data_IF_689917837053
#
_entry.id   IF_689917837053
#
_cell.length_a   1.000
_cell.length_b   1.000
_cell.length_c   1.000
_cell.angle_alpha   90.00
_cell.angle_beta   90.00
_cell.angle_gamma   90.00
#
_symmetry.space_group_name_H-M   'P 1'
#
loop_
_entity.id
_entity.type
_entity.pdbx_description
1 polymer ?
#
# COMPACT_ATOMS: atom_id res chain seq x y z
N UNK A 1 -27.31 -14.42 -7.67
CA UNK A 1 -26.12 -14.56 -8.57
C UNK A 1 -24.94 -14.40 -7.72
N UNK A 2 -23.89 -15.86 -7.94
CA UNK A 2 -22.66 -14.95 -7.91
C UNK A 2 -21.45 -15.50 -9.13
N UNK A 3 -20.88 -14.48 -9.37
CA UNK A 3 -19.70 -14.56 -10.44
C UNK A 3 -17.88 -14.51 -9.76
N UNK A 4 -17.38 -15.73 -9.48
CA UNK A 4 -16.19 -15.82 -9.01
C UNK A 4 -15.03 -16.11 -10.33
N UNK A 5 -13.85 -15.97 -9.49
CA UNK A 5 -13.04 -16.59 -10.71
C UNK A 5 -12.06 -16.67 -9.51
N UNK A 6 -11.06 -18.32 -9.75
CA UNK A 6 -10.61 -19.19 -8.95
C UNK A 6 -8.96 -19.60 -9.64
N UNK A 7 -7.95 -19.29 -8.93
CA UNK A 7 -6.76 -19.60 -9.42
C UNK A 7 -5.81 -20.64 -8.52
N UNK A 8 -6.26 -22.06 -9.29
CA UNK A 8 -5.17 -23.16 -8.47
C UNK A 8 -3.84 -23.03 -8.49
N UNK A 9 -2.97 -22.69 -7.52
CA UNK A 9 -1.74 -22.73 -7.08
C UNK A 9 -0.96 -23.73 -6.78
N UNK A 10 -0.03 -24.11 -7.72
CA UNK A 10 1.18 -25.34 -7.07
C UNK A 10 1.43 -25.17 -5.96
N UNK A 11 1.48 -24.93 -4.70
CA UNK A 11 2.15 -25.13 -3.79
C UNK A 11 1.33 -25.92 -2.36
N UNK A 12 2.53 -26.23 -1.25
CA UNK A 12 1.78 -27.10 -0.35
C UNK A 12 1.84 -26.17 0.82
N UNK A 13 0.73 -26.10 1.82
CA UNK A 13 0.34 -25.47 2.81
C UNK A 13 0.03 -24.23 2.53
N UNK A 14 -0.29 -23.48 1.74
CA UNK A 14 -0.48 -21.90 1.19
C UNK A 14 -0.73 -21.48 2.64
N UNK A 15 -0.51 -19.75 2.88
CA UNK A 15 -0.61 -19.23 3.88
C UNK A 15 -1.03 -17.96 2.90
N UNK A 16 -2.76 -17.51 3.83
CA UNK A 16 -3.11 -16.76 2.86
C UNK A 16 -2.90 -15.28 3.87
N UNK A 17 -3.09 -14.03 2.98
CA UNK A 17 -2.48 -12.95 3.28
C UNK A 17 -2.94 -11.72 2.60
N UNK A 18 -3.79 -11.47 2.99
CA UNK A 18 -5.01 -10.12 2.61
C UNK A 18 -4.67 -8.46 3.05
N UNK A 19 -4.70 -7.50 2.16
CA UNK A 19 -4.38 -6.29 2.28
C UNK A 19 -5.59 -5.91 3.41
N UNK A 20 -5.26 -4.83 4.39
CA UNK A 20 -5.76 -4.19 5.07
C UNK A 20 -5.65 -2.45 4.96
N UNK A 21 -5.94 -1.72 5.49
CA UNK A 21 -5.98 -0.07 5.80
C UNK A 21 -4.56 -0.26 6.40
N UNK A 22 -3.25 0.37 6.01
CA UNK A 22 -2.04 0.30 6.49
C UNK A 22 -1.15 -0.43 6.99
N UNK A 23 -1.58 -1.94 5.85
CA UNK A 23 -0.35 -2.80 6.51
C UNK A 23 -1.04 -4.40 5.81
N UNK A 24 -1.17 -5.61 6.43
CA UNK A 24 -1.50 -6.71 6.27
C UNK A 24 -2.09 -7.81 6.90
N UNK A 25 -2.87 -8.97 6.71
CA UNK A 25 -3.33 -9.96 7.46
C UNK A 25 -3.43 -11.35 7.15
N UNK A 26 -2.65 -12.30 7.86
CA UNK A 26 -2.74 -13.24 7.90
C UNK A 26 -4.35 -13.90 8.10
N UNK A 27 -5.04 -14.84 7.51
CA UNK A 27 -5.86 -15.32 7.65
C UNK A 27 -6.25 -16.68 7.18
N UNK A 28 -7.02 -17.84 8.36
CA UNK A 28 -6.83 -18.99 7.89
C UNK A 28 -7.54 -19.27 6.41
N UNK A 29 -6.72 -20.31 5.51
CA UNK A 29 -7.20 -20.64 4.11
C UNK A 29 -8.41 -21.59 4.55
N UNK A 30 -9.50 -21.75 4.97
CA UNK A 30 -10.34 -22.70 5.32
C UNK A 30 -11.63 -22.39 3.54
N UNK A 31 -11.33 -21.05 2.59
CA UNK A 31 -12.51 -21.16 1.81
C UNK A 31 -13.55 -20.18 2.22
N UNK A 32 -13.37 -19.61 3.21
CA UNK A 32 -13.89 -18.37 3.42
C UNK A 32 -13.92 -16.96 2.83
N UNK A 33 -14.96 -16.60 2.52
CA UNK A 33 -14.75 -15.23 1.89
C UNK A 33 -14.70 -13.68 2.86
N UNK A 34 -13.31 -13.26 2.49
CA UNK A 34 -12.89 -12.25 3.70
C UNK A 34 -12.37 -11.05 2.91
N UNK A 35 -12.86 -9.51 3.62
CA UNK A 35 -12.08 -8.55 2.87
C UNK A 35 -10.81 -8.12 2.78
N UNK A 36 -10.41 -7.69 1.57
CA UNK A 36 -8.59 -7.40 0.84
C UNK A 36 -9.22 -6.16 0.53
N UNK A 37 -8.23 -4.77 0.60
CA UNK A 37 -8.44 -3.61 -0.13
C UNK A 37 -7.85 -4.56 -1.96
N UNK A 38 -6.20 -3.74 -2.15
CA UNK A 38 -6.19 -4.04 -3.79
C UNK A 38 -5.63 -5.49 -3.85
N UNK A 39 -4.86 -6.03 -3.16
CA UNK A 39 -4.19 -7.90 -3.00
C UNK A 39 -4.33 -8.73 -1.86
N UNK A 40 -4.30 -9.48 -2.43
CA UNK A 40 -4.39 -10.90 -1.68
C UNK A 40 -3.24 -11.82 -2.11
N UNK A 41 -2.59 -12.77 -1.47
CA UNK A 41 -1.51 -13.02 -1.51
C UNK A 41 -1.38 -14.96 -0.97
N UNK A 42 -0.85 -15.89 -1.81
CA UNK A 42 -1.13 -17.50 -1.00
C UNK A 42 0.91 -17.39 -1.45
N UNK A 43 0.82 -17.89 -0.44
CA UNK A 43 2.97 -18.11 -0.37
C UNK A 43 2.42 -19.15 0.20
N UNK A 44 3.27 -20.60 -0.30
CA UNK A 44 3.40 -22.12 0.24
C UNK A 44 4.77 -22.63 -0.06
N UNK A 45 4.75 -23.87 0.23
CA UNK A 45 5.93 -24.93 -0.17
C UNK A 45 6.15 -25.01 -1.69
N UNK A 46 7.07 -25.22 -2.23
CA UNK A 46 6.94 -25.60 -3.77
C UNK A 46 6.84 -27.27 -3.58
N UNK A 47 6.47 -27.92 -4.57
CA UNK A 47 6.11 -28.93 -4.84
C UNK A 47 7.46 -29.66 -5.03
N UNK A 48 8.97 -29.40 -5.35
CA UNK A 48 9.91 -29.84 -5.07
C UNK A 48 10.41 -29.80 -4.18
N UNK A 49 10.00 -28.73 -2.79
CA UNK A 49 10.59 -28.72 -1.51
C UNK A 49 11.69 -27.62 -1.05
N UNK A 50 12.11 -27.04 -2.68
CA UNK A 50 13.11 -26.63 -2.46
C UNK A 50 12.91 -24.78 -2.08
N UNK A 51 12.08 -24.80 -1.02
CA UNK A 51 11.82 -23.49 -0.41
C UNK A 51 10.75 -22.44 -1.13
N UNK A 52 9.99 -21.75 -0.71
CA UNK A 52 8.52 -21.14 -1.06
C UNK A 52 8.34 -20.33 -2.52
N UNK A 53 7.45 -20.70 -2.86
CA UNK A 53 6.65 -19.60 -3.93
C UNK A 53 5.31 -19.51 -3.63
N UNK A 54 5.02 -18.17 -4.33
CA UNK A 54 3.30 -17.57 -4.59
C UNK A 54 3.50 -17.40 -5.27
N UNK A 55 1.49 -16.68 -5.23
CA UNK A 55 0.97 -15.65 -6.22
C UNK A 55 0.17 -14.60 -5.51
N UNK A 56 0.29 -13.22 -6.30
CA UNK A 56 0.07 -12.07 -5.42
C UNK A 56 -1.95 -12.16 -6.08
N UNK A 57 -2.36 -11.80 -6.32
CA UNK A 57 -3.88 -11.45 -6.94
C UNK A 57 -3.67 -9.97 -6.65
N UNK A 58 -4.08 -9.20 -7.59
CA UNK A 58 -4.38 -7.87 -7.92
C UNK A 58 -5.13 -7.38 -7.93
N UNK A 59 -6.27 -6.84 -7.67
CA UNK A 59 -7.81 -6.19 -8.24
C UNK A 59 -7.67 -4.46 -8.09
N UNK A 60 -8.60 -4.31 -8.70
CA UNK A 60 -8.85 -2.25 -8.90
C UNK A 60 -9.84 -1.97 -8.02
N UNK A 61 -11.40 -2.63 -8.02
CA UNK A 61 -12.00 -2.70 -7.28
C UNK A 61 -12.95 -3.62 -6.58
N UNK A 62 -12.19 -4.50 -6.45
CA UNK A 62 -12.76 -6.24 -5.65
C UNK A 62 -12.76 -6.39 -4.20
N UNK A 63 -13.59 -6.46 -3.46
CA UNK A 63 -12.94 -6.44 -2.11
C UNK A 63 -13.56 -8.23 -1.55
N UNK A 64 -14.32 -8.85 -2.30
CA UNK A 64 -14.42 -9.98 -1.57
C UNK A 64 -13.28 -11.28 -2.55
N UNK A 65 -12.87 -11.86 -0.99
CA UNK A 65 -11.76 -12.72 -1.53
C UNK A 65 -12.01 -13.85 -0.83
N UNK A 66 -11.32 -14.82 -1.12
CA UNK A 66 -11.37 -16.60 -0.39
C UNK A 66 -9.82 -17.10 -0.99
N UNK A 67 -9.80 -18.00 0.38
CA UNK A 67 -8.57 -18.58 -0.26
C UNK A 67 -8.14 -19.89 0.48
N UNK A 68 -7.98 -21.52 -0.47
CA UNK A 68 -7.89 -22.52 0.80
C UNK A 68 -6.04 -22.81 0.17
N UNK A 69 -5.84 -24.05 1.13
CA UNK A 69 -4.09 -24.29 0.83
C UNK A 69 -3.42 -24.24 -0.42
N UNK A 70 -4.22 -24.21 -1.22
CA UNK A 70 -3.56 -24.33 -2.76
C UNK A 70 -4.62 -23.07 -4.00
N UNK A 71 -5.28 -22.41 -3.75
CA UNK A 71 -6.63 -21.47 -4.49
C UNK A 71 -6.57 -20.11 -3.40
N UNK A 72 -6.74 -19.56 -4.73
CA UNK A 72 -6.77 -17.76 -4.62
C UNK A 72 -8.06 -17.42 -5.73
N UNK A 73 -9.40 -17.11 -4.76
CA UNK A 73 -10.88 -16.51 -5.54
C UNK A 73 -10.81 -15.52 -5.12
N UNK A 74 -11.65 -14.55 -6.12
CA UNK A 74 -11.76 -13.49 -6.05
C UNK A 74 -13.37 -13.23 -6.64
N UNK A 75 -14.23 -13.05 -6.30
CA UNK A 75 -15.89 -12.49 -6.31
C UNK A 75 -15.96 -10.86 -7.04
N UNK A 76 -16.31 -11.01 -8.09
CA UNK A 76 -16.26 -10.51 -9.12
C UNK A 76 -17.57 -9.55 -9.24
N UNK A 77 -18.50 -10.22 -9.11
CA UNK A 77 -20.03 -9.72 -9.43
C UNK A 77 -21.01 -11.02 -7.98
N UNK A 78 -21.60 -10.21 -7.38
CA UNK A 78 -22.62 -10.69 -6.28
C UNK A 78 -23.87 -10.24 -6.43
N UNK A 79 -25.09 -10.39 -7.69
CA UNK A 79 -26.08 -10.06 -7.54
C UNK A 79 -27.16 -10.60 -6.97
N UNK A 80 -27.87 -9.67 -6.01
CA UNK A 80 -28.66 -9.70 -4.40
C UNK A 80 -29.50 -9.29 -4.74
N UNK A 81 -30.79 -10.01 -5.05
CA UNK A 81 -32.19 -9.42 -5.18
C UNK A 81 -33.11 -8.61 -4.45
N UNK A 82 -32.72 -8.37 -3.67
CA UNK A 82 -32.88 -7.37 -2.36
C UNK A 82 -31.90 -6.50 -1.46
N UNK A 83 -31.98 -4.94 -1.27
CA UNK A 83 -33.04 -4.48 -1.53
C UNK A 83 -33.34 -4.08 -2.92
N UNK A 84 -32.00 -4.25 -3.73
CA UNK A 84 -32.53 -3.64 -5.30
C UNK A 84 -32.93 -4.78 -5.92
N UNK A 85 -34.22 -4.20 -7.16
CA UNK A 85 -34.56 -5.14 -7.63
C UNK A 85 -33.32 -5.54 -8.93
N UNK A 86 -32.84 -4.79 -9.12
CA UNK A 86 -32.00 -4.69 -10.90
C UNK A 86 -30.28 -4.98 -10.54
N UNK A 87 -29.98 -5.04 -9.38
CA UNK A 87 -28.50 -5.18 -9.03
C UNK A 87 -27.62 -5.91 -10.15
N UNK A 88 -26.36 -5.13 -10.33
CA UNK A 88 -25.34 -5.03 -11.17
C UNK A 88 -25.59 -5.14 -12.64
N UNK A 89 -27.34 -5.05 -13.18
CA UNK A 89 -26.84 -5.05 -14.52
C UNK A 89 -26.38 -3.81 -15.29
N UNK A 90 -25.69 -4.13 -16.33
CA UNK A 90 -24.84 -3.09 -17.06
C UNK A 90 -23.41 -3.86 -17.56
N UNK A 91 -22.69 -3.18 -18.20
CA UNK A 91 -21.36 -3.43 -18.59
C UNK A 91 -20.42 -3.05 -17.26
N UNK A 92 -19.98 -4.35 -17.26
CA UNK A 92 -18.46 -4.21 -15.78
C UNK A 92 -17.22 -4.72 -16.51
N UNK A 93 -16.64 -3.24 -16.64
CA UNK A 93 -15.05 -3.60 -16.98
C UNK A 93 -14.60 -4.20 -15.24
N UNK A 94 -13.41 -4.94 -15.22
CA UNK A 94 -12.35 -5.53 -13.98
C UNK A 94 -11.50 -5.70 -14.70
N UNK A 95 -10.87 -5.25 -13.40
CA UNK A 95 -8.65 -5.17 -14.02
C UNK A 95 -8.41 -6.50 -12.81
N UNK A 96 -7.63 -7.48 -13.81
CA UNK A 96 -6.66 -8.12 -12.36
C UNK A 96 -5.24 -8.42 -12.92
N UNK A 97 -4.69 -8.43 -11.89
CA UNK A 97 -3.27 -9.30 -12.33
C UNK A 97 -2.85 -10.21 -11.43
N UNK A 98 -2.58 -11.38 -12.05
CA UNK A 98 -1.44 -12.50 -11.22
C UNK A 98 0.15 -11.82 -11.18
N UNK A 99 0.69 -11.69 -9.70
CA UNK A 99 2.25 -11.77 -9.51
C UNK A 99 3.06 -12.74 -9.27
N UNK A 100 3.22 -14.32 -9.90
CA UNK A 100 3.88 -15.19 -9.38
C UNK A 100 5.05 -14.43 -8.92
N UNK A 101 5.88 -15.14 -7.38
CA UNK A 101 7.01 -14.94 -6.95
C UNK A 101 7.67 -15.92 -6.05
N UNK A 102 8.62 -15.72 -6.10
CA UNK A 102 9.64 -15.99 -4.91
C UNK A 102 9.89 -15.94 -3.62
N UNK A 103 11.04 -15.86 -2.62
CA UNK A 103 11.20 -16.17 -1.26
C UNK A 103 11.41 -14.43 -0.88
N UNK A 104 11.99 -13.95 -1.72
CA UNK A 104 12.17 -12.61 -1.25
C UNK A 104 10.82 -11.78 -0.91
N UNK A 105 9.82 -12.17 -1.56
CA UNK A 105 8.56 -11.36 -1.53
C UNK A 105 8.00 -11.34 -0.30
N UNK A 106 8.25 -9.82 -0.11
CA UNK A 106 7.64 -9.36 1.17
C UNK A 106 6.25 -8.68 1.41
N UNK A 107 5.48 -8.11 2.41
CA UNK A 107 4.00 -8.24 2.34
C UNK A 107 4.68 -6.18 1.64
N UNK A 108 5.64 -5.70 1.74
CA UNK A 108 5.43 -4.20 1.30
C UNK A 108 5.86 -4.16 -0.46
N UNK A 109 6.46 -5.80 -1.22
CA UNK A 109 6.20 -6.07 -2.25
C UNK A 109 4.78 -5.80 -2.74
N UNK A 110 3.86 -6.78 -2.54
CA UNK A 110 2.59 -6.93 -2.42
C UNK A 110 1.67 -5.54 -2.38
N UNK A 111 1.96 -5.09 -1.59
CA UNK A 111 1.34 -3.47 -0.90
C UNK A 111 2.00 -2.37 -2.11
N UNK A 112 3.08 -2.66 -2.68
CA UNK A 112 3.72 -1.88 -3.83
C UNK A 112 2.84 -1.87 -5.19
N UNK A 113 3.07 -3.48 -5.34
CA UNK A 113 2.22 -3.69 -6.28
C UNK A 113 0.79 -3.42 -6.58
N UNK A 114 -0.10 -3.31 -5.70
CA UNK A 114 -1.14 -2.72 -4.84
C UNK A 114 -1.71 -1.53 -5.98
N UNK A 115 -0.62 -0.69 -5.21
CA UNK A 115 -0.37 0.53 -5.43
C UNK A 115 0.07 1.22 -6.78
N UNK A 116 0.94 0.24 -7.45
CA UNK A 116 1.15 0.64 -8.75
C UNK A 116 0.13 0.29 -9.82
N UNK A 117 -0.52 -1.12 -9.43
CA UNK A 117 -1.47 -1.30 -10.28
C UNK A 117 -2.88 -0.61 -10.29
N UNK A 118 -2.96 0.12 -9.14
CA UNK A 118 -3.98 0.80 -8.88
C UNK A 118 -3.86 2.38 -9.44
N UNK A 119 -2.53 3.01 -9.45
CA UNK A 119 -2.14 4.23 -9.30
C UNK A 119 -1.67 4.41 -11.25
N UNK A 120 -2.84 5.25 -12.05
CA UNK A 120 -2.47 5.74 -13.41
C UNK A 120 -1.43 6.84 -13.29
N UNK A 121 -0.36 6.55 -14.43
CA UNK A 121 0.26 8.03 -14.49
C UNK A 121 -0.49 8.93 -15.31
N UNK A 122 0.16 10.03 -14.94
CA UNK A 122 -0.37 11.25 -15.62
C UNK A 122 0.30 11.77 -16.34
N UNK A 123 -0.13 11.85 -17.38
CA UNK A 123 0.15 12.47 -18.92
C UNK A 123 -0.19 13.88 -19.22
N UNK A 124 0.85 14.90 -18.83
CA UNK A 124 0.20 16.02 -19.28
C UNK A 124 1.22 16.73 -20.21
N UNK A 125 0.96 16.99 -20.95
CA UNK A 125 1.52 18.12 -22.17
C UNK A 125 1.63 19.52 -21.84
N UNK A 126 2.96 20.00 -22.53
CA UNK A 126 3.12 21.61 -22.29
C UNK A 126 4.04 22.03 -23.54
N UNK A 127 3.99 23.20 -23.94
CA UNK A 127 4.67 23.64 -24.91
C UNK A 127 6.33 23.89 -24.75
N UNK A 128 7.20 24.21 -26.00
CA UNK A 128 8.32 24.40 -25.05
C UNK A 128 8.69 25.85 -25.18
N UNK A 129 8.77 26.10 -23.07
CA UNK A 129 9.12 27.37 -22.58
C UNK A 129 9.92 26.93 -22.20
N UNK A 130 10.66 28.38 -21.40
CA UNK A 130 11.63 28.39 -20.22
C UNK A 130 11.17 28.06 -18.95
N UNK A 131 11.44 27.09 -17.95
CA UNK A 131 11.25 27.31 -16.69
C UNK A 131 11.97 27.41 -15.78
N UNK A 132 12.08 27.40 -14.30
CA UNK A 132 12.55 27.46 -13.11
C UNK A 132 13.28 25.86 -12.87
N UNK A 133 12.23 24.53 -13.20
CA UNK A 133 12.45 23.23 -12.79
C UNK A 133 13.25 22.61 -13.45
N UNK A 134 14.45 21.74 -13.81
CA UNK A 134 14.55 20.27 -14.55
C UNK A 134 13.39 19.95 -14.95
N UNK A 135 14.09 19.22 -16.19
CA UNK A 135 13.09 18.13 -17.00
C UNK A 135 12.75 17.12 -16.01
N UNK A 136 13.62 16.79 -15.11
CA UNK A 136 13.42 15.86 -14.25
C UNK A 136 13.61 15.77 -12.65
N UNK A 137 12.74 15.71 -12.21
CA UNK A 137 13.21 16.01 -10.58
C UNK A 137 12.02 15.05 -9.53
N UNK A 138 12.57 14.76 -8.54
CA UNK A 138 11.90 14.00 -7.34
C UNK A 138 12.33 15.11 -5.91
N UNK A 139 10.95 14.83 -5.75
CA UNK A 139 10.41 15.87 -4.45
C UNK A 139 10.54 14.77 -3.65
N UNK A 140 10.52 13.65 -3.09
CA UNK A 140 10.09 12.86 -1.84
C UNK A 140 10.50 11.98 -2.37
N UNK A 141 11.91 10.82 -1.22
CA UNK A 141 12.14 9.53 -1.30
C UNK A 141 12.23 9.20 0.15
N UNK A 142 11.36 7.72 0.19
CA UNK A 142 11.43 7.27 1.28
C UNK A 142 12.19 6.21 1.58
N UNK A 143 12.88 5.74 2.90
CA UNK A 143 13.56 4.20 2.89
C UNK A 143 12.78 3.95 4.69
N UNK A 144 13.02 2.65 4.67
CA UNK A 144 13.52 1.69 3.62
C UNK A 144 11.90 0.94 3.19
N UNK A 145 11.92 0.01 2.08
CA UNK A 145 11.09 -0.12 1.22
C UNK A 145 9.86 -0.75 2.43
N UNK A 146 10.05 -0.96 3.46
CA UNK A 146 8.92 -1.21 4.37
C UNK A 146 7.69 0.16 4.62
N UNK A 147 8.29 1.43 4.83
CA UNK A 147 7.37 2.62 4.96
C UNK A 147 7.10 2.64 3.78
N UNK A 148 5.77 3.78 3.90
CA UNK A 148 4.93 4.42 2.68
C UNK A 148 4.39 5.60 3.48
N UNK A 149 4.46 6.17 1.95
CA UNK A 149 3.74 7.96 2.66
C UNK A 149 2.40 7.31 2.46
N UNK A 150 1.75 7.47 3.56
CA UNK A 150 -0.08 7.56 3.70
C UNK A 150 -0.44 8.91 3.26
N UNK A 151 0.38 9.98 3.33
CA UNK A 151 -0.26 11.20 2.85
C UNK A 151 0.77 12.39 3.06
N UNK A 152 0.60 13.32 2.30
CA UNK A 152 1.73 14.28 2.19
C UNK A 152 0.69 15.60 1.65
N UNK A 153 0.34 16.58 2.45
CA UNK A 153 -0.18 17.68 2.32
C UNK A 153 0.55 18.81 3.18
N UNK A 154 -0.13 20.06 2.82
CA UNK A 154 0.26 21.30 3.94
C UNK A 154 -0.32 21.11 4.97
N UNK A 155 0.21 21.86 6.40
CA UNK A 155 -0.48 21.76 7.05
C UNK A 155 -2.04 22.30 7.65
N UNK A 156 -2.72 22.44 7.94
CA UNK A 156 -3.93 22.83 8.05
C UNK A 156 -4.17 24.54 8.97
N UNK A 157 -2.97 24.81 9.61
CA UNK A 157 -2.87 26.17 9.86
C UNK A 157 -2.31 26.83 8.85
N UNK A 158 -1.69 26.07 7.84
CA UNK A 158 -1.27 26.89 7.15
C UNK A 158 0.45 26.99 6.57
N UNK A 159 0.46 27.00 7.67
CA UNK A 159 2.21 26.84 7.66
C UNK A 159 2.45 25.45 8.10
N UNK A 160 3.74 25.15 6.32
CA UNK A 160 4.79 23.85 6.93
C UNK A 160 3.97 22.53 6.14
N UNK A 161 4.60 21.43 6.17
CA UNK A 161 4.06 20.19 5.09
C UNK A 161 4.08 19.10 6.37
N UNK A 162 3.03 18.75 6.33
CA UNK A 162 2.67 17.17 7.59
C UNK A 162 2.60 16.33 5.93
N UNK A 163 3.57 15.17 6.67
CA UNK A 163 4.27 14.10 6.29
C UNK A 163 3.49 12.66 6.80
N UNK A 164 2.75 11.68 6.94
CA UNK A 164 2.18 10.74 7.40
C UNK A 164 3.12 9.51 6.65
N UNK A 165 3.29 8.39 7.40
CA UNK A 165 4.02 7.35 7.19
C UNK A 165 3.30 6.09 7.83
N UNK A 166 3.48 4.49 7.07
CA UNK A 166 3.04 3.94 8.07
C UNK A 166 4.21 2.86 7.93
N UNK A 167 4.12 1.81 8.47
CA UNK A 167 4.79 0.67 8.40
C UNK A 167 3.83 -0.87 7.92
N UNK A 168 4.57 -1.35 7.26
CA UNK A 168 3.93 -2.64 6.80
C UNK A 168 3.98 -3.54 6.84
N UNK A 169 5.21 -4.36 7.33
CA UNK A 169 6.21 -5.72 7.72
C UNK A 169 5.73 -5.76 9.31
N UNK A 170 5.59 -5.16 9.94
CA UNK A 170 5.20 -5.75 11.93
C UNK A 170 6.56 -5.21 12.30
N UNK A 171 7.23 -4.62 12.22
CA UNK A 171 8.89 -4.78 12.57
C UNK A 171 9.07 -2.88 13.00
N UNK A 172 9.39 -2.34 14.38
CA UNK A 172 9.53 -1.23 14.54
C UNK A 172 11.23 -0.60 13.51
N UNK A 173 10.89 0.49 13.37
CA UNK A 173 11.54 0.70 11.81
C UNK A 173 12.04 2.23 11.59
N UNK A 174 12.96 3.00 11.99
CA UNK A 174 13.63 4.27 11.52
C UNK A 174 13.48 4.56 10.24
N UNK A 175 12.38 5.34 9.57
CA UNK A 175 12.32 5.64 8.11
C UNK A 175 12.99 7.10 7.87
N UNK A 176 13.53 6.90 6.95
CA UNK A 176 14.51 7.78 5.95
C UNK A 176 13.60 8.48 5.47
N UNK A 177 13.65 9.98 5.29
CA UNK A 177 12.97 11.02 4.09
C UNK A 177 13.84 11.89 3.66
N UNK A 178 14.11 11.78 2.29
CA UNK A 178 14.58 12.87 1.68
C UNK A 178 13.57 13.58 1.22
N UNK A 179 13.58 15.31 1.35
CA UNK A 179 12.99 15.70 1.05
C UNK A 179 13.17 16.86 0.36
N UNK A 180 12.96 17.31 -0.99
CA UNK A 180 13.62 18.29 -1.67
C UNK A 180 13.77 19.59 -0.69
N UNK A 181 14.29 20.45 -1.08
CA UNK A 181 14.45 21.64 -0.15
C UNK A 181 13.70 22.70 -0.74
N UNK A 182 12.59 22.62 -1.99
CA UNK A 182 11.92 23.52 -2.32
C UNK A 182 10.56 23.24 -1.80
N UNK A 183 10.56 22.24 -1.07
CA UNK A 183 9.21 21.73 -0.60
C UNK A 183 9.20 21.92 1.00
N UNK A 184 10.40 22.21 1.67
CA UNK A 184 10.65 22.92 3.30
C UNK A 184 11.97 23.18 3.55
N UNK A 185 12.21 24.55 4.06
CA UNK A 185 13.48 24.97 4.58
C UNK A 185 14.40 24.17 5.33
N UNK A 186 15.58 23.66 5.56
CA UNK A 186 16.38 23.17 5.47
C UNK A 186 16.82 23.05 7.24
N UNK A 187 16.41 24.21 8.04
CA UNK A 187 16.61 24.83 9.21
C UNK A 187 14.52 24.64 9.66
N UNK A 188 13.85 24.03 9.12
CA UNK A 188 12.45 23.94 9.55
C UNK A 188 12.09 23.13 10.90
N UNK A 189 11.09 23.70 11.90
CA UNK A 189 11.25 23.42 12.95
C UNK A 189 10.13 21.84 12.78
N UNK A 190 10.73 20.32 13.18
CA UNK A 190 10.08 19.16 12.75
C UNK A 190 9.15 18.67 14.63
N UNK A 191 8.23 18.28 14.08
CA UNK A 191 7.22 17.68 15.42
C UNK A 191 6.21 16.83 15.04
N UNK A 192 6.61 15.45 15.76
CA UNK A 192 5.66 14.71 15.61
C UNK A 192 4.57 15.08 16.26
N UNK A 193 3.51 14.96 15.25
CA UNK A 193 1.79 15.15 15.55
C UNK A 193 0.81 14.25 15.43
N UNK A 194 -0.36 14.01 15.79
CA UNK A 194 -1.24 13.23 15.57
C UNK A 194 -2.34 13.19 14.72
N UNK A 195 -2.87 12.22 14.24
CA UNK A 195 -4.56 12.38 13.30
C UNK A 195 -4.57 13.64 12.88
N UNK A 196 -4.74 14.51 14.00
CA UNK A 196 -5.45 16.05 13.81
C UNK A 196 -4.21 17.14 13.99
N UNK A 197 -3.01 16.59 13.43
CA UNK A 197 -2.05 17.76 13.88
C UNK A 197 -2.01 18.43 15.47
N UNK A 198 -2.13 17.96 16.23
CA UNK A 198 -1.87 18.33 17.44
C UNK A 198 -0.39 17.56 17.62
N UNK A 199 0.67 18.26 18.17
CA UNK A 199 1.74 17.82 18.94
C UNK A 199 1.69 16.55 19.99
N UNK A 200 2.49 15.72 19.61
CA UNK A 200 2.72 14.37 20.90
C UNK A 200 4.13 14.75 21.34
N UNK A 201 4.00 14.34 22.58
CA UNK A 201 5.12 14.27 23.63
C UNK A 201 5.99 12.85 22.85
N UNK A 202 6.14 12.68 22.14
CA UNK A 202 7.29 11.63 21.20
C UNK A 202 8.71 12.60 21.05
N UNK A 203 9.71 12.09 21.33
CA UNK A 203 11.42 12.42 20.78
C UNK A 203 11.83 11.64 19.63
N UNK A 204 11.40 10.93 18.71
CA UNK A 204 11.73 9.91 17.79
C UNK A 204 12.21 10.70 16.72
N UNK A 205 11.80 11.92 16.22
CA UNK A 205 11.72 12.36 14.94
C UNK A 205 13.02 13.53 15.05
N UNK A 206 13.99 13.40 14.25
CA UNK A 206 15.18 14.23 13.81
C UNK A 206 15.13 14.73 12.00
N UNK A 207 15.26 16.00 11.59
CA UNK A 207 15.88 16.65 10.43
C UNK A 207 17.16 16.98 10.64
N UNK A 208 18.05 16.77 9.58
CA UNK A 208 18.92 17.32 9.29
C UNK A 208 19.43 17.63 7.91
N UNK A 209 19.06 18.90 7.95
CA UNK A 209 18.71 19.41 5.77
C UNK A 209 17.88 19.28 5.84
N UNK A 210 18.09 18.47 4.54
CA UNK A 210 17.03 17.81 3.58
C UNK A 210 16.34 16.29 4.44
N UNK A 211 17.28 15.66 5.10
CA UNK A 211 16.78 13.96 5.44
C UNK A 211 15.89 14.30 6.98
N UNK A 212 14.70 13.91 7.22
CA UNK A 212 14.14 13.47 8.02
C UNK A 212 14.07 12.12 8.15
N UNK A 213 14.11 11.87 9.10
CA UNK A 213 14.52 10.62 10.72
C UNK A 213 12.90 10.53 11.51
N UNK A 214 12.31 9.19 11.45
CA UNK A 214 11.15 8.90 12.46
C UNK A 214 11.51 7.73 12.47
N UNK A 215 11.17 7.18 13.89
CA UNK A 215 10.45 5.55 14.25
C UNK A 215 9.33 5.53 14.05
N UNK A 216 9.07 4.89 13.44
CA UNK A 216 7.46 3.97 13.20
C UNK A 216 7.42 2.85 14.19
N UNK A 217 6.81 2.53 14.81
CA UNK A 217 6.45 1.34 15.60
C UNK A 217 5.97 0.66 14.67
N UNK A 218 6.01 -0.78 15.05
CA UNK A 218 5.60 -2.22 14.11
C UNK A 218 3.61 -2.02 13.64
N UNK A 219 3.10 -1.86 12.43
CA UNK A 219 2.42 -1.85 11.60
C UNK A 219 1.82 -0.64 12.12
N UNK A 220 2.44 0.74 12.42
CA UNK A 220 2.23 1.77 13.17
C UNK A 220 2.43 2.95 12.36
N UNK A 221 1.30 4.28 12.49
CA UNK A 221 1.41 5.39 11.69
C UNK A 221 2.43 6.49 12.63
N UNK A 222 2.63 7.21 11.73
CA UNK A 222 3.58 8.43 12.29
C UNK A 222 3.69 9.27 11.61
N UNK A 223 2.97 10.64 11.82
CA UNK A 223 2.55 12.15 11.38
C UNK A 223 3.58 12.75 11.69
N UNK A 224 4.40 13.99 10.77
CA UNK A 224 5.46 14.91 10.73
C UNK A 224 4.66 16.13 10.38
N UNK A 225 4.51 16.78 11.54
CA UNK A 225 4.90 18.16 10.63
C UNK A 225 6.07 18.85 10.67
N UNK A 226 6.41 19.51 9.27
CA UNK A 226 7.71 19.96 8.98
C UNK A 226 7.18 21.41 8.77
N UNK A 227 7.81 22.47 9.40
CA UNK A 227 7.56 24.26 8.94
C UNK A 227 6.63 24.95 10.51
#
# INVERSE_FOLDING_TARGET
PMLRIVFPIAVHGGRARFEIPCGHIERPANGEEVPALRWADLTGARLDGKGNVGVTLLNDYKYGHSATENELALTLIRSSYDPDPLPELGHHEIRLALLPHGEDWTPSCAIRAGYDFNRSIEVVATDVHEGDLPKEKGFIAVHPSNIFILGLKKAEDGDGLVIRLYETEGKTTEAEIRIDPSLVKTDSEVVEVDLLERPIRKDTVRMKGSLLKVQVSPFGIATVKIG
#
